data_IF_311177541240
#
_entry.id   IF_311177541240
#
_cell.length_a   1.000
_cell.length_b   1.000
_cell.length_c   1.000
_cell.angle_alpha   90.00
_cell.angle_beta   90.00
_cell.angle_gamma   90.00
#
_symmetry.space_group_name_H-M   'P 1'
#
loop_
_entity.id
_entity.type
_entity.pdbx_description
1 polymer ?
#
# COMPACT_ATOMS: atom_id res chain seq x y z
N UNK A 1 -0.18 68.97 68.33
CA UNK A 1 0.04 69.10 66.84
C UNK A 1 1.44 68.72 66.10
N UNK A 2 2.58 69.50 66.75
CA UNK A 2 3.78 68.50 66.26
C UNK A 2 3.75 67.20 66.24
N UNK A 3 3.73 66.48 67.39
CA UNK A 3 3.61 65.42 67.34
C UNK A 3 2.64 64.45 66.30
N UNK A 4 1.71 64.58 65.76
CA UNK A 4 0.61 64.11 65.10
C UNK A 4 1.24 64.33 63.63
N UNK A 5 1.92 65.55 63.19
CA UNK A 5 2.39 65.45 62.15
C UNK A 5 3.91 64.70 61.32
N UNK A 6 4.56 64.70 62.81
CA UNK A 6 6.03 63.72 62.85
C UNK A 6 5.33 62.50 62.51
N UNK A 7 3.98 61.93 63.31
CA UNK A 7 3.69 60.53 63.14
C UNK A 7 3.09 59.79 61.64
N UNK A 8 2.65 60.93 61.04
CA UNK A 8 2.28 61.25 60.23
C UNK A 8 3.22 60.95 58.56
N UNK A 9 4.20 61.95 58.98
CA UNK A 9 5.42 61.73 58.03
C UNK A 9 5.94 60.53 58.05
N UNK A 10 6.19 59.78 59.43
CA UNK A 10 6.89 58.51 59.86
C UNK A 10 6.07 57.80 58.84
N UNK A 11 4.78 57.39 59.12
CA UNK A 11 3.96 55.96 58.20
C UNK A 11 3.81 56.27 57.00
N UNK A 12 4.04 57.88 56.15
CA UNK A 12 3.80 58.03 54.64
C UNK A 12 4.92 57.55 54.10
N UNK A 13 6.42 57.74 54.94
CA UNK A 13 7.59 56.93 54.49
C UNK A 13 7.99 55.99 54.66
N UNK A 14 7.06 55.03 55.67
CA UNK A 14 7.04 53.91 55.42
C UNK A 14 6.23 53.00 54.74
N UNK A 15 5.11 53.64 54.32
CA UNK A 15 4.44 53.30 53.53
C UNK A 15 5.18 52.95 52.11
N UNK A 16 5.15 54.18 51.67
CA UNK A 16 6.56 54.65 50.76
C UNK A 16 7.71 53.38 49.80
N UNK A 17 8.39 52.98 51.35
CA UNK A 17 9.33 52.25 51.02
C UNK A 17 9.32 51.10 51.38
N UNK A 18 7.22 50.61 51.80
CA UNK A 18 7.04 49.20 51.72
C UNK A 18 6.81 49.76 50.42
N UNK A 19 6.03 50.31 49.65
CA UNK A 19 5.20 50.39 48.04
C UNK A 19 7.01 50.16 47.16
N UNK A 20 7.95 50.75 47.45
CA UNK A 20 8.96 50.34 46.89
C UNK A 20 9.82 49.36 46.48
N UNK A 21 9.64 48.49 47.71
CA UNK A 21 9.95 47.15 47.85
C UNK A 21 9.43 45.98 47.12
N UNK A 22 7.65 46.32 47.08
CA UNK A 22 6.82 46.05 46.14
C UNK A 22 6.86 46.27 44.82
N UNK A 23 7.08 47.18 44.38
CA UNK A 23 7.18 47.59 43.07
C UNK A 23 8.35 46.89 42.67
N UNK A 24 9.31 47.24 43.59
CA UNK A 24 10.92 46.30 42.88
C UNK A 24 10.63 44.60 42.47
N UNK A 25 10.34 44.38 43.76
CA UNK A 25 9.65 42.68 43.42
C UNK A 25 8.80 42.32 42.56
N UNK A 26 7.64 43.31 41.96
CA UNK A 26 6.74 42.88 40.89
C UNK A 26 7.67 43.38 39.72
N UNK A 27 8.46 43.88 39.32
CA UNK A 27 9.56 44.37 38.57
C UNK A 27 10.40 43.24 38.32
N UNK A 28 10.81 42.56 39.35
CA UNK A 28 12.01 41.44 38.94
C UNK A 28 11.50 40.13 38.47
N UNK A 29 9.72 39.76 39.12
CA UNK A 29 8.96 38.75 39.27
C UNK A 29 8.48 38.80 37.28
N UNK A 30 8.35 40.15 36.93
CA UNK A 30 7.88 40.35 35.49
C UNK A 30 8.92 40.47 34.49
N UNK A 31 9.70 39.98 34.72
CA UNK A 31 11.38 40.12 34.21
C UNK A 31 11.14 38.30 34.32
N UNK A 32 11.48 37.75 35.54
CA UNK A 32 11.41 36.24 35.29
C UNK A 32 10.37 35.41 34.23
N UNK A 33 9.37 36.06 34.83
CA UNK A 33 8.04 35.73 34.07
C UNK A 33 8.37 36.30 31.83
N UNK A 34 8.87 36.84 32.01
CA UNK A 34 8.84 37.64 30.43
C UNK A 34 10.41 36.48 29.94
N UNK A 35 11.15 36.40 30.53
CA UNK A 35 12.02 35.11 30.27
C UNK A 35 11.76 33.80 29.88
N UNK A 36 10.67 33.54 30.79
CA UNK A 36 10.18 31.86 30.39
C UNK A 36 9.12 31.95 29.55
N UNK A 37 8.34 33.36 29.12
CA UNK A 37 7.59 33.44 27.98
C UNK A 37 8.52 33.16 26.77
N UNK A 38 9.85 34.17 26.70
CA UNK A 38 10.61 33.95 25.41
C UNK A 38 10.84 32.20 25.43
N UNK A 39 11.30 31.66 26.52
CA UNK A 39 11.94 29.88 26.37
C UNK A 39 10.34 29.31 26.03
N UNK A 40 9.14 29.67 25.71
CA UNK A 40 8.31 29.13 25.62
C UNK A 40 7.90 29.78 24.29
N UNK A 41 8.48 31.03 23.37
CA UNK A 41 7.89 30.86 22.32
C UNK A 41 9.41 29.96 21.47
N UNK A 42 10.51 30.50 22.07
CA UNK A 42 11.54 29.25 21.24
C UNK A 42 11.36 27.71 21.42
N UNK A 43 10.53 27.52 22.53
CA UNK A 43 10.18 26.23 22.16
C UNK A 43 9.14 25.84 21.04
N UNK A 44 7.99 26.65 20.61
CA UNK A 44 7.03 26.09 19.99
C UNK A 44 7.72 26.54 18.68
N UNK A 45 8.48 27.14 18.41
CA UNK A 45 9.47 27.33 17.03
C UNK A 45 9.70 26.01 16.37
N UNK A 46 10.88 25.80 17.77
CA UNK A 46 11.12 24.23 17.67
C UNK A 46 10.34 23.30 17.03
N UNK A 47 8.84 23.13 17.71
CA UNK A 47 7.80 22.42 17.38
C UNK A 47 6.99 22.67 16.23
N UNK A 48 7.13 24.40 16.05
CA UNK A 48 6.25 24.18 14.13
C UNK A 48 7.17 23.90 13.24
N UNK A 49 9.13 24.19 13.26
CA UNK A 49 9.79 23.47 12.76
C UNK A 49 9.63 21.98 12.29
N UNK A 50 9.46 21.02 13.47
CA UNK A 50 9.70 19.53 13.37
C UNK A 50 7.78 19.43 12.49
N UNK A 51 6.95 20.07 12.45
CA UNK A 51 5.66 19.72 11.98
C UNK A 51 6.15 20.41 10.76
N UNK A 52 6.57 21.09 10.08
CA UNK A 52 6.85 21.57 9.10
C UNK A 52 7.82 20.28 8.47
N UNK A 53 8.67 19.36 8.86
CA UNK A 53 9.87 18.92 8.53
C UNK A 53 8.90 16.92 8.53
N UNK A 54 7.82 16.98 9.64
CA UNK A 54 6.79 16.25 9.50
C UNK A 54 6.13 15.78 8.13
N UNK A 55 5.78 17.38 7.56
CA UNK A 55 4.76 17.20 6.76
C UNK A 55 5.32 17.22 5.26
N UNK A 56 6.65 17.76 5.13
CA UNK A 56 7.79 17.68 3.86
C UNK A 56 8.20 15.88 3.98
N UNK A 57 8.57 15.21 5.19
CA UNK A 57 8.88 13.30 5.19
C UNK A 57 7.60 13.16 4.79
N UNK A 58 5.85 13.55 5.11
CA UNK A 58 4.80 12.52 4.68
C UNK A 58 4.96 12.70 3.31
N UNK A 59 4.70 14.22 2.38
CA UNK A 59 4.51 14.18 1.32
C UNK A 59 6.07 13.16 0.18
N UNK A 60 6.92 12.92 1.05
CA UNK A 60 8.28 11.96 0.54
C UNK A 60 7.53 10.99 0.53
N UNK A 61 6.79 10.22 1.39
CA UNK A 61 7.24 9.23 1.72
C UNK A 61 5.48 8.46 0.77
N UNK A 62 4.38 9.46 0.58
CA UNK A 62 3.45 9.18 -0.25
C UNK A 62 3.50 9.24 -1.85
N UNK A 63 4.75 10.03 -1.96
CA UNK A 63 5.45 9.27 -2.95
C UNK A 63 6.06 7.97 -2.94
N UNK A 64 7.39 8.00 -2.16
CA UNK A 64 7.64 6.34 -2.28
C UNK A 64 6.55 5.38 -1.95
N UNK A 65 5.19 5.33 -1.81
CA UNK A 65 4.07 4.86 -1.75
C UNK A 65 3.55 4.41 -2.83
N UNK A 66 3.44 5.81 -3.58
CA UNK A 66 3.04 5.70 -4.92
C UNK A 66 3.93 4.83 -6.27
N UNK A 67 5.39 5.21 -5.76
CA UNK A 67 5.95 4.31 -6.16
C UNK A 67 6.12 2.46 -6.29
N UNK A 68 6.14 2.19 -4.95
CA UNK A 68 6.29 0.94 -4.46
C UNK A 68 4.79 0.50 -5.13
N UNK A 69 3.69 1.10 -5.51
CA UNK A 69 2.64 0.33 -6.03
C UNK A 69 2.64 0.26 -7.40
N UNK A 70 3.24 0.99 -7.98
CA UNK A 70 3.62 1.04 -9.32
C UNK A 70 4.66 -0.67 -9.72
N UNK A 71 5.41 -0.56 -9.01
CA UNK A 71 6.37 -1.43 -8.58
C UNK A 71 5.48 -2.72 -8.12
N UNK A 72 4.52 -2.75 -7.47
CA UNK A 72 3.68 -4.23 -7.15
C UNK A 72 2.95 -4.40 -8.64
N UNK A 73 2.39 -3.30 -8.95
CA UNK A 73 1.39 -4.04 -10.35
C UNK A 73 2.43 -4.78 -11.26
N UNK A 74 3.85 -4.29 -11.62
CA UNK A 74 4.74 -4.56 -12.38
C UNK A 74 5.39 -5.84 -11.75
N UNK A 75 5.55 -5.84 -10.91
CA UNK A 75 5.75 -7.48 -10.31
C UNK A 75 4.76 -8.59 -10.33
N UNK A 76 3.50 -8.01 -10.46
CA UNK A 76 2.06 -8.60 -10.37
C UNK A 76 2.04 -9.24 -11.89
N UNK A 77 2.35 -8.28 -12.78
CA UNK A 77 2.55 -8.47 -14.25
C UNK A 77 3.31 -9.52 -14.70
N UNK A 78 4.69 -9.72 -13.93
CA UNK A 78 5.69 -10.24 -14.05
C UNK A 78 5.35 -12.13 -13.26
N UNK A 79 4.74 -11.59 -12.55
CA UNK A 79 4.24 -13.02 -11.83
C UNK A 79 2.83 -13.48 -12.23
N UNK A 80 2.43 -13.11 -12.88
CA UNK A 80 1.34 -13.70 -13.87
C UNK A 80 1.57 -14.20 -15.52
N UNK A 81 2.53 -13.72 -16.14
CA UNK A 81 3.54 -14.04 -16.81
C UNK A 81 4.41 -15.33 -17.15
N UNK A 82 5.56 -15.15 -15.67
CA UNK A 82 5.35 -16.45 -15.32
C UNK A 82 4.68 -17.78 -14.92
N UNK A 83 3.29 -17.43 -14.81
CA UNK A 83 2.82 -18.59 -14.42
C UNK A 83 1.83 -18.97 -15.89
N UNK A 84 1.65 -17.82 -16.65
CA UNK A 84 1.59 -18.17 -18.10
C UNK A 84 2.60 -18.94 -18.88
N UNK A 85 4.30 -18.62 -18.86
CA UNK A 85 4.92 -18.90 -19.44
C UNK A 85 5.31 -20.77 -18.79
N UNK A 86 5.32 -20.72 -17.36
CA UNK A 86 5.27 -22.07 -16.68
C UNK A 86 3.89 -23.00 -17.14
N UNK A 87 2.82 -22.52 -17.87
CA UNK A 87 1.89 -23.47 -18.10
C UNK A 87 1.72 -23.67 -19.37
N UNK A 88 2.68 -22.76 -20.24
CA UNK A 88 3.29 -23.10 -21.48
C UNK A 88 3.99 -24.42 -21.73
N UNK A 89 5.14 -24.31 -20.54
CA UNK A 89 6.28 -25.04 -20.81
C UNK A 89 5.61 -26.39 -20.23
N UNK A 90 4.71 -26.30 -19.47
CA UNK A 90 4.17 -27.87 -18.78
C UNK A 90 3.47 -28.55 -20.29
N UNK A 91 2.68 -27.13 -21.10
CA UNK A 91 1.83 -28.36 -21.98
C UNK A 91 2.82 -28.75 -23.14
N UNK A 92 3.84 -28.07 -23.32
CA UNK A 92 4.85 -27.86 -24.50
C UNK A 92 5.41 -29.61 -23.76
N UNK A 93 5.69 -30.00 -22.68
CA UNK A 93 6.05 -31.18 -22.45
C UNK A 93 5.46 -31.82 -22.13
N UNK A 94 4.40 -31.86 -22.07
CA UNK A 94 3.04 -33.16 -22.29
C UNK A 94 2.91 -33.14 -24.07
N UNK A 95 2.95 -32.38 -24.93
CA UNK A 95 2.83 -32.54 -26.42
C UNK A 95 4.17 -33.69 -26.81
N UNK A 96 5.44 -32.97 -26.11
CA UNK A 96 6.57 -33.93 -26.17
C UNK A 96 6.86 -35.37 -25.77
N UNK A 97 6.14 -35.45 -24.68
CA UNK A 97 5.93 -36.45 -23.71
C UNK A 97 5.22 -37.94 -25.12
N UNK A 98 3.80 -36.78 -25.67
CA UNK A 98 3.06 -37.90 -26.46
C UNK A 98 3.67 -38.00 -28.00
N UNK A 99 4.26 -36.91 -28.44
CA UNK A 99 5.57 -37.09 -29.60
C UNK A 99 6.22 -38.46 -28.94
N UNK A 100 7.61 -38.49 -28.04
CA UNK A 100 8.12 -39.79 -27.58
C UNK A 100 6.98 -40.97 -27.67
N UNK A 101 6.14 -41.03 -26.86
CA UNK A 101 5.04 -42.66 -27.19
C UNK A 101 4.86 -42.36 -28.80
N UNK A 102 4.42 -41.92 -29.18
CA UNK A 102 4.10 -42.23 -30.94
C UNK A 102 5.16 -42.36 -31.52
N UNK A 103 6.70 -41.93 -31.08
CA UNK A 103 7.79 -43.14 -32.00
C UNK A 103 8.14 -44.06 -31.22
N UNK A 104 7.99 -44.55 -30.19
CA UNK A 104 7.80 -45.71 -29.52
C UNK A 104 7.26 -46.66 -30.23
N UNK A 105 5.69 -46.51 -30.62
CA UNK A 105 5.19 -47.01 -30.92
C UNK A 105 5.41 -47.96 -32.67
N UNK A 106 5.49 -46.51 -33.46
CA UNK A 106 6.57 -46.40 -34.35
C UNK A 106 7.53 -48.01 -35.11
N UNK A 107 8.65 -47.34 -33.63
CA UNK A 107 9.46 -48.29 -33.62
C UNK A 107 9.41 -49.68 -33.63
N UNK A 108 8.17 -49.63 -32.49
CA UNK A 108 8.25 -51.52 -32.51
C UNK A 108 7.58 -52.14 -33.27
N UNK A 109 6.12 -51.02 -33.94
CA UNK A 109 6.08 -51.56 -35.64
C UNK A 109 6.48 -51.75 -36.15
N UNK A 110 7.76 -51.16 -37.05
CA UNK A 110 9.16 -51.29 -37.82
C UNK A 110 9.53 -52.81 -37.51
N UNK A 111 9.95 -52.61 -35.94
CA UNK A 111 10.47 -54.14 -35.49
C UNK A 111 9.79 -55.42 -35.65
N UNK A 112 9.13 -55.23 -35.58
CA UNK A 112 7.93 -56.49 -36.04
C UNK A 112 7.80 -56.80 -37.40
N UNK A 113 7.54 -55.44 -37.74
CA UNK A 113 7.64 -55.89 -39.43
C UNK A 113 8.97 -56.39 -39.80
N UNK A 114 10.41 -56.16 -39.49
CA UNK A 114 11.55 -56.31 -39.87
C UNK A 114 12.16 -57.97 -39.41
N UNK A 115 11.66 -57.92 -38.15
CA UNK A 115 11.84 -59.79 -37.32
C UNK A 115 10.95 -60.47 -37.79
N UNK A 116 9.70 -60.54 -38.58
CA UNK A 116 8.71 -61.41 -38.78
C UNK A 116 7.71 -61.56 -37.39
N UNK A 117 6.50 -62.01 -37.53
CA UNK A 117 5.59 -61.95 -36.78
C UNK A 117 5.59 -63.00 -35.68
N UNK A 118 6.74 -63.78 -35.53
CA UNK A 118 6.68 -65.07 -34.50
C UNK A 118 7.84 -64.48 -33.31
N UNK A 119 8.69 -63.15 -33.18
CA UNK A 119 9.03 -62.71 -32.04
C UNK A 119 8.56 -62.92 -31.29
N UNK A 120 8.71 -63.79 -29.98
CA UNK A 120 7.71 -63.65 -28.70
C UNK A 120 7.81 -62.53 -28.10
N UNK A 121 6.93 -62.46 -27.33
CA UNK A 121 7.09 -60.82 -26.52
C UNK A 121 8.24 -60.95 -25.62
N UNK A 122 8.62 -60.34 -25.92
CA UNK A 122 9.93 -59.98 -24.58
C UNK A 122 8.90 -58.60 -23.49
N UNK A 123 8.53 -60.32 -22.60
CA UNK A 123 8.35 -59.81 -21.18
C UNK A 123 8.22 -58.43 -21.06
N UNK A 124 7.43 -57.39 -20.72
CA UNK A 124 7.10 -55.99 -20.32
C UNK A 124 7.87 -56.62 -18.75
N UNK A 125 9.07 -56.10 -18.75
CA UNK A 125 9.31 -55.62 -17.46
C UNK A 125 8.90 -54.07 -17.33
N UNK A 126 8.10 -53.99 -16.13
CA UNK A 126 7.30 -52.56 -15.79
C UNK A 126 8.09 -51.45 -15.79
N UNK A 127 8.80 -50.87 -16.73
CA UNK A 127 9.52 -49.70 -16.76
C UNK A 127 8.43 -48.96 -16.19
N UNK A 128 8.31 -48.81 -14.66
CA UNK A 128 7.60 -47.34 -13.57
C UNK A 128 7.48 -46.75 -14.86
N UNK A 129 6.60 -46.02 -15.28
CA UNK A 129 6.43 -44.68 -15.42
C UNK A 129 7.33 -44.15 -14.26
N UNK A 130 7.93 -42.76 -15.21
CA UNK A 130 7.72 -41.93 -14.82
C UNK A 130 7.02 -41.09 -14.38
N UNK A 131 6.10 -41.45 -13.23
CA UNK A 131 5.04 -40.40 -12.97
C UNK A 131 6.16 -38.99 -12.24
N UNK A 132 6.33 -38.25 -13.32
CA UNK A 132 6.54 -36.81 -12.59
C UNK A 132 5.48 -36.50 -11.97
N UNK A 133 5.84 -36.48 -10.67
CA UNK A 133 4.93 -36.06 -9.55
C UNK A 133 4.61 -34.50 -10.09
N UNK A 134 3.54 -34.52 -10.56
CA UNK A 134 3.04 -33.14 -10.60
C UNK A 134 3.24 -32.60 -9.41
N UNK A 135 4.28 -31.65 -8.71
CA UNK A 135 3.98 -30.67 -8.06
C UNK A 135 2.84 -30.01 -7.71
N UNK A 136 1.98 -30.70 -6.56
CA UNK A 136 1.22 -29.93 -6.22
C UNK A 136 0.94 -28.43 -6.51
N UNK A 137 0.15 -28.11 -6.93
CA UNK A 137 -0.10 -26.50 -6.58
C UNK A 137 -0.41 -26.69 -5.14
N UNK A 138 0.17 -26.14 -3.90
CA UNK A 138 0.16 -25.46 -2.59
C UNK A 138 -0.44 -23.99 -3.06
N UNK A 139 -1.30 -23.94 -2.02
CA UNK A 139 -2.17 -22.23 -2.72
C UNK A 139 -2.73 -21.92 -3.43
N UNK A 140 -4.16 -22.43 -4.18
CA UNK A 140 -4.73 -20.85 -4.09
C UNK A 140 -4.36 -19.92 -3.21
N UNK A 141 -4.42 -18.79 -3.52
CA UNK A 141 -4.90 -17.31 -2.54
C UNK A 141 -6.51 -17.54 -2.30
N UNK A 142 -6.53 -18.28 -1.74
CA UNK A 142 -7.87 -17.63 -0.96
C UNK A 142 -8.49 -16.26 -0.73
N UNK A 143 -9.45 -15.95 -2.27
CA UNK A 143 -9.88 -14.55 -1.89
C UNK A 143 -10.38 -14.59 -0.23
N UNK A 144 -10.02 -14.44 0.62
CA UNK A 144 -10.23 -13.71 2.00
C UNK A 144 -10.77 -12.08 1.45
N UNK A 145 -12.48 -12.56 1.19
CA UNK A 145 -13.23 -11.29 1.11
C UNK A 145 -12.64 -10.42 2.14
N UNK A 146 -12.68 -9.04 1.98
CA UNK A 146 -12.51 -8.40 3.27
C UNK A 146 -13.29 -8.21 4.15
N UNK A 147 -14.21 -9.19 5.07
CA UNK A 147 -14.83 -9.06 5.90
C UNK A 147 -14.86 -7.72 6.74
N UNK A 148 -15.34 -6.73 6.25
CA UNK A 148 -15.40 -5.13 7.04
C UNK A 148 -15.47 -5.59 8.52
N UNK A 149 -14.69 -5.06 9.47
CA UNK A 149 -14.70 -4.94 10.94
C UNK A 149 -15.82 -4.32 11.51
N UNK A 150 -15.90 -5.06 12.56
CA UNK A 150 -16.80 -4.64 13.92
C UNK A 150 -16.02 -4.89 15.22
N UNK A 151 -16.70 -3.32 15.47
CA UNK A 151 -16.55 -3.33 16.68
C UNK A 151 -17.13 -2.08 16.96
N UNK A 152 -17.94 -1.86 18.06
CA UNK A 152 -19.31 -1.69 18.22
C UNK A 152 -19.98 -0.47 18.04
N UNK A 153 -21.62 -0.35 18.77
CA UNK A 153 -22.47 1.08 19.30
C UNK A 153 -22.68 2.02 18.61
N UNK A 154 -24.46 1.54 18.58
CA UNK A 154 -24.84 2.48 18.17
C UNK A 154 -26.57 2.67 17.88
N UNK A 155 -27.81 2.71 18.70
CA UNK A 155 -28.87 2.78 18.90
C UNK A 155 -29.74 2.69 17.47
N UNK A 156 -30.88 2.46 17.83
CA UNK A 156 -32.15 2.71 16.80
C UNK A 156 -32.38 4.19 16.39
N UNK A 157 -33.17 4.56 15.35
CA UNK A 157 -33.66 6.01 15.05
C UNK A 157 -33.83 5.91 13.74
N UNK A 158 -35.10 5.16 13.34
CA UNK A 158 -36.33 5.60 12.51
C UNK A 158 -36.25 7.01 11.29
N UNK A 159 -36.86 6.05 9.99
CA UNK A 159 -37.84 6.78 9.57
C UNK A 159 -37.45 7.70 7.96
N UNK A 160 -38.33 7.03 6.54
CA UNK A 160 -38.74 7.93 6.12
C UNK A 160 -38.41 8.66 4.73
N UNK A 161 -39.14 8.36 3.54
CA UNK A 161 -38.79 9.25 2.41
C UNK A 161 -38.44 8.69 1.12
N UNK A 162 -38.75 8.14 0.34
CA UNK A 162 -39.74 8.90 -0.79
C UNK A 162 -38.65 9.57 -2.54
N UNK A 163 -38.51 8.75 -2.96
CA UNK A 163 -39.10 9.02 -4.37
C UNK A 163 -38.71 8.19 -5.43
N UNK A 164 -39.40 7.46 -6.00
CA UNK A 164 -39.26 6.80 -7.40
C UNK A 164 -38.88 8.20 -8.54
N UNK A 165 -38.62 8.16 -9.48
CA UNK A 165 -38.63 8.94 -10.64
C UNK A 165 -37.73 8.22 -11.75
N UNK A 166 -37.98 7.56 -12.71
CA UNK A 166 -37.53 6.99 -13.88
C UNK A 166 -37.61 8.18 -14.91
N UNK A 167 -36.45 9.00 -15.15
CA UNK A 167 -35.88 9.59 -15.86
C UNK A 167 -34.86 8.92 -17.29
N UNK A 168 -35.68 8.53 -18.08
CA UNK A 168 -34.82 8.37 -19.76
C UNK A 168 -34.52 9.66 -20.13
N UNK A 169 -33.04 9.52 -20.42
CA UNK A 169 -32.30 10.66 -20.99
C UNK A 169 -31.65 10.20 -22.74
N UNK A 170 -32.27 10.34 -23.53
CA UNK A 170 -31.19 10.07 -24.96
C UNK A 170 -30.57 10.97 -25.43
N UNK A 171 -29.81 10.78 -25.88
CA UNK A 171 -28.26 11.29 -26.92
C UNK A 171 -27.51 12.08 -25.84
N UNK A 172 -26.09 11.27 -26.85
CA UNK A 172 -25.74 11.34 -28.43
C UNK A 172 -24.50 10.21 -28.47
N UNK A 173 -24.15 9.47 -29.80
CA UNK A 173 -22.58 8.93 -30.22
C UNK A 173 -21.93 9.95 -30.43
N UNK A 174 -20.61 10.36 -29.89
CA UNK A 174 -19.38 11.50 -30.35
C UNK A 174 -18.49 10.11 -31.22
N UNK A 175 -18.12 10.67 -32.11
CA UNK A 175 -17.88 9.70 -33.79
C UNK A 175 -16.02 9.70 -33.26
N UNK A 176 -16.05 8.25 -33.71
CA UNK A 176 -14.36 7.56 -33.97
C UNK A 176 -13.92 8.86 -35.04
N UNK A 177 -12.67 9.05 -35.16
CA UNK A 177 -11.49 9.52 -35.49
C UNK A 177 -9.97 9.73 -34.61
N UNK A 178 -9.31 8.76 -34.56
CA UNK A 178 -8.08 8.95 -35.49
C UNK A 178 -7.15 7.39 -35.11
N UNK A 179 -7.22 6.59 -36.09
CA UNK A 179 -6.61 5.51 -36.01
C UNK A 179 -5.39 6.00 -37.50
N UNK A 180 -4.16 6.35 -37.22
CA UNK A 180 -2.84 6.08 -38.07
C UNK A 180 -1.60 6.23 -37.61
N UNK A 181 -1.29 6.15 -35.93
CA UNK A 181 0.16 5.99 -35.53
C UNK A 181 0.42 4.64 -34.85
N UNK A 182 0.07 3.90 -34.69
CA UNK A 182 -0.16 2.63 -33.98
C UNK A 182 0.21 1.28 -35.24
N UNK A 183 0.85 1.88 -36.22
CA UNK A 183 1.17 0.85 -37.03
C UNK A 183 2.57 0.44 -37.87
N UNK A 184 3.18 1.72 -36.92
CA UNK A 184 4.78 1.72 -37.43
C UNK A 184 5.71 1.54 -36.31
N UNK A 185 5.24 0.33 -35.49
CA UNK A 185 6.00 -0.84 -34.86
C UNK A 185 6.47 -1.80 -35.79
N UNK A 186 7.86 -1.84 -35.29
CA UNK A 186 8.88 -3.33 -35.22
C UNK A 186 9.60 -4.01 -37.01
N UNK A 187 9.45 -2.63 -37.64
CA UNK A 187 10.79 -3.11 -38.87
C UNK A 187 12.34 -2.78 -38.37
N UNK A 188 13.16 -3.27 -37.26
CA UNK A 188 14.18 -2.86 -36.94
C UNK A 188 14.93 -4.30 -35.95
N UNK A 189 14.55 -5.50 -36.40
CA UNK A 189 14.76 -6.86 -36.33
C UNK A 189 15.16 -7.36 -37.95
#
# INVERSE_FOLDING_TARGET
VQAIVSDSKAKIEKIIGENNKKVESGTRIAGECRDVLNEIVEGMSTVSQMVQSISGASDEQSRGIDEINRAIIQLDQVTQSNAATSEEAASASEELSAQAGHMKVAVNGLMRIVRGANAAPLEASTQRDPQIRSPKPSSSPSRKAVSKGASPRAGQGTKSGSKNSNVIRMGRPEKAHSGSEAALLWAAI
#
